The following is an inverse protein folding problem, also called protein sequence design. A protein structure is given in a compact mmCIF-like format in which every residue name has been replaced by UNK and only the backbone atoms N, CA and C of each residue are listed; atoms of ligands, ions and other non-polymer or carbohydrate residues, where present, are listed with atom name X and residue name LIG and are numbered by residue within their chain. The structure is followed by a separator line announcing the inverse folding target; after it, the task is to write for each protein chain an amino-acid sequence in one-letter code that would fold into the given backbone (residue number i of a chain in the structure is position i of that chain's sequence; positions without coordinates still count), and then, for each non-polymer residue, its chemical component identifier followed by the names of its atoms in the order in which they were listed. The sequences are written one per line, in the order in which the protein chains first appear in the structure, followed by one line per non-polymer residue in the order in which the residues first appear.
data_IF_056588669920
#
_entry.id   IF_056588669920
#
_cell.length_a   1.000
_cell.length_b   1.000
_cell.length_c   1.000
_cell.angle_alpha   90.00
_cell.angle_beta   90.00
_cell.angle_gamma   90.00
#
_symmetry.space_group_name_H-M   'P 1'
#
loop_
_entity.id
_entity.type
_entity.pdbx_description
1 polymer ?
#
# COMPACT_ATOMS: atom_id res chain seq x y z
N UNK A 1 4.95 15.96 11.67
CA UNK A 1 4.25 15.16 11.50
C UNK A 1 3.23 15.26 13.10
N UNK A 2 2.41 15.80 13.08
CA UNK A 2 1.03 15.99 14.20
C UNK A 2 0.17 15.30 14.40
N UNK A 3 -0.02 14.77 15.21
CA UNK A 3 -1.18 13.58 14.93
C UNK A 3 -2.43 14.76 16.23
N UNK A 4 -3.87 14.28 16.01
CA UNK A 4 -4.69 14.69 16.90
C UNK A 4 -5.84 13.73 16.84
N UNK A 5 -6.38 13.75 17.99
CA UNK A 5 -7.58 12.51 18.55
C UNK A 5 -8.37 13.37 18.84
N UNK A 6 -9.99 13.41 17.79
CA UNK A 6 -11.24 13.91 18.37
C UNK A 6 -12.00 12.69 18.46
N UNK A 7 -12.53 12.11 19.57
CA UNK A 7 -12.80 11.38 19.99
C UNK A 7 -12.47 10.06 19.23
N UNK A 8 -13.49 9.41 17.86
CA UNK A 8 -12.92 7.72 17.43
C UNK A 8 -12.27 8.20 16.02
N UNK A 9 -11.97 9.34 15.66
CA UNK A 9 -11.14 10.09 14.69
C UNK A 9 -9.61 10.51 15.13
N UNK A 10 -8.22 9.59 14.28
CA UNK A 10 -7.19 10.19 14.00
C UNK A 10 -6.68 11.04 13.00
N UNK A 11 -6.33 11.97 13.56
CA UNK A 11 -5.90 13.41 12.12
C UNK A 11 -4.82 12.95 12.60
N UNK A 12 -3.72 13.31 11.19
CA UNK A 12 -2.64 12.91 10.71
C UNK A 12 -2.02 14.45 10.14
N UNK A 13 -1.77 15.77 10.72
CA UNK A 13 -1.15 17.03 9.85
C UNK A 13 0.77 16.78 9.53
N UNK A 14 0.41 16.41 8.36
CA UNK A 14 2.07 16.08 7.91
C UNK A 14 2.64 17.83 7.80
N UNK A 15 3.87 17.60 8.39
CA UNK A 15 4.43 19.20 8.42
C UNK A 15 6.08 19.31 7.44
N UNK A 16 6.38 18.75 6.58
CA UNK A 16 7.06 18.36 5.45
C UNK A 16 6.67 17.91 4.16
N UNK A 17 7.25 17.94 3.06
CA UNK A 17 6.84 17.44 1.77
C UNK A 17 7.18 15.83 1.91
N UNK A 18 8.22 15.12 2.35
CA UNK A 18 8.74 13.87 2.49
C UNK A 18 7.28 13.40 3.91
N UNK A 19 6.63 13.85 4.52
CA UNK A 19 5.62 13.20 5.25
C UNK A 19 4.44 13.00 4.48
N UNK A 20 4.03 14.35 3.08
CA UNK A 20 2.98 14.28 2.65
C UNK A 20 3.31 13.40 1.50
N UNK A 21 3.58 13.36 0.95
CA UNK A 21 4.12 12.08 0.00
C UNK A 21 4.13 10.62 0.51
N UNK A 22 4.64 10.77 1.27
CA UNK A 22 4.27 9.10 2.13
C UNK A 22 2.60 8.85 2.84
N UNK A 23 1.83 9.85 2.98
CA UNK A 23 0.33 10.39 3.34
C UNK A 23 -0.11 9.87 2.31
N UNK A 24 0.28 10.34 0.79
CA UNK A 24 -0.58 10.41 -0.02
C UNK A 24 -0.21 8.82 -0.85
N UNK A 25 0.67 8.00 -0.70
CA UNK A 25 0.94 6.70 -0.89
C UNK A 25 0.32 5.68 -0.34
N UNK A 26 -0.03 6.00 1.42
CA UNK A 26 -0.87 5.49 2.44
C UNK A 26 -1.97 5.71 2.21
N UNK A 27 -2.67 6.91 1.91
CA UNK A 27 -4.38 7.03 1.35
C UNK A 27 -4.67 6.33 -0.46
N UNK A 28 -3.79 6.24 -0.65
CA UNK A 28 -4.13 5.46 -2.02
C UNK A 28 -4.19 3.93 -1.70
N UNK A 29 -3.05 3.39 -0.95
CA UNK A 29 -3.39 1.91 -0.13
C UNK A 29 -4.85 1.62 0.69
N UNK A 30 -5.09 3.02 1.28
CA UNK A 30 -6.44 3.03 1.97
C UNK A 30 -7.81 2.64 1.22
N UNK A 31 -7.54 3.71 0.55
CA UNK A 31 -8.70 4.22 -0.38
C UNK A 31 -9.23 3.46 -1.74
N UNK A 32 -10.09 2.33 -1.51
CA UNK A 32 -10.90 2.14 -2.47
C UNK A 32 -12.00 2.63 -3.02
N UNK A 33 -11.82 2.86 -4.43
CA UNK A 33 -12.52 3.63 -4.74
C UNK A 33 -13.83 3.17 -5.39
N UNK A 34 -13.89 1.80 -5.50
CA UNK A 34 -14.76 0.73 -5.99
C UNK A 34 -14.80 -0.12 -5.21
N UNK A 35 -14.21 -0.87 -4.15
CA UNK A 35 -14.43 -1.73 -3.04
C UNK A 35 -14.06 -1.01 -2.03
N UNK A 36 -14.70 -1.67 -0.98
CA UNK A 36 -14.25 -1.35 0.89
C UNK A 36 -12.74 -0.55 1.24
N UNK A 37 -12.64 0.64 1.55
CA UNK A 37 -11.92 0.82 2.14
C UNK A 37 -10.76 -0.07 3.27
N UNK A 38 -9.55 -0.25 3.17
CA UNK A 38 -8.87 -1.10 3.74
C UNK A 38 -8.32 -0.60 5.66
N UNK A 39 -8.82 -1.50 6.46
CA UNK A 39 -8.56 -0.80 7.71
C UNK A 39 -6.88 -1.49 8.43
N UNK A 40 -6.40 -0.34 9.01
CA UNK A 40 -5.42 -0.47 9.57
C UNK A 40 -5.31 -1.16 11.16
N UNK A 41 -4.77 -2.12 11.69
CA UNK A 41 -4.61 -2.66 12.98
C UNK A 41 -3.13 -2.30 13.05
N UNK A 42 -3.50 -1.90 14.67
CA UNK A 42 -2.08 -1.80 15.36
C UNK A 42 -1.14 -3.04 15.45
N UNK A 43 0.20 -3.10 15.29
CA UNK A 43 0.99 -3.94 15.88
C UNK A 43 1.80 -4.03 17.11
N UNK A 44 1.57 -4.91 17.92
CA UNK A 44 2.29 -4.83 19.35
C UNK A 44 2.32 -3.73 20.28
N UNK A 45 2.97 -3.31 20.91
CA UNK A 45 3.06 -2.25 21.75
C UNK A 45 3.91 -0.67 21.38
N UNK A 46 3.46 0.38 21.41
CA UNK A 46 3.97 1.73 21.36
C UNK A 46 4.89 2.11 22.77
N UNK A 47 6.19 1.98 22.96
CA UNK A 47 6.60 2.58 23.75
C UNK A 47 7.76 3.28 23.37
N UNK A 48 7.93 4.61 23.72
CA UNK A 48 9.02 5.51 23.03
C UNK A 48 10.44 5.29 23.72
N UNK A 49 10.32 4.83 24.91
CA UNK A 49 11.56 4.34 25.15
C UNK A 49 12.32 3.22 24.99
N UNK A 50 11.67 2.21 24.06
CA UNK A 50 12.36 1.22 23.22
C UNK A 50 12.34 1.40 21.70
N UNK A 51 11.30 2.32 21.06
CA UNK A 51 11.18 2.39 20.20
C UNK A 51 10.21 3.74 19.64
N UNK A 52 10.51 5.04 19.12
CA UNK A 52 9.59 5.64 18.96
C UNK A 52 8.80 5.61 17.58
N UNK A 53 8.54 4.80 16.98
CA UNK A 53 7.98 4.19 16.18
C UNK A 53 6.60 3.43 16.39
N UNK A 54 5.25 4.18 15.84
CA UNK A 54 4.19 3.46 15.74
C UNK A 54 4.13 2.16 14.48
N UNK A 55 3.25 1.21 14.55
CA UNK A 55 3.47 0.60 13.46
C UNK A 55 2.16 -0.22 13.37
N UNK A 56 1.52 -0.02 12.22
CA UNK A 56 0.20 -0.68 11.68
C UNK A 56 0.72 -1.58 10.39
N UNK A 57 -0.18 -2.55 10.53
CA UNK A 57 -0.59 -3.56 9.38
C UNK A 57 -1.92 -3.16 8.96
N UNK A 58 -1.85 -2.86 6.98
CA UNK A 58 -3.03 -3.12 6.52
C UNK A 58 -3.48 -4.17 5.84
N UNK A 59 -4.82 -4.60 6.53
CA UNK A 59 -5.50 -5.52 5.95
C UNK A 59 -6.02 -6.07 4.86
N UNK A 60 -5.53 -7.33 4.58
CA UNK A 60 -5.76 -7.14 2.86
C UNK A 60 -4.63 -7.40 1.96
N UNK A 61 -3.34 -6.86 2.42
CA UNK A 61 -1.94 -6.42 1.92
C UNK A 61 -0.89 -7.41 2.33
N UNK A 62 -0.93 -8.49 1.47
CA UNK A 62 -0.08 -9.60 1.88
C UNK A 62 1.46 -9.20 1.61
N UNK A 63 2.14 -9.08 2.64
CA UNK A 63 4.15 -9.05 2.69
C UNK A 63 4.50 -9.74 2.03
N UNK A 64 3.94 -11.01 1.53
CA UNK A 64 4.57 -11.93 0.87
C UNK A 64 3.66 -11.45 -1.26
N UNK A 65 4.76 -11.62 -2.07
CA UNK A 65 4.76 -11.73 -3.59
C UNK A 65 3.77 -12.60 -3.60
N UNK A 66 2.35 -12.48 -3.82
CA UNK A 66 1.67 -13.68 -4.64
C UNK A 66 1.34 -13.12 -6.11
N UNK A 67 1.28 -14.18 -7.09
CA UNK A 67 0.59 -13.82 -8.36
C UNK A 67 -0.25 -14.23 -8.39
N UNK A 68 -1.06 -13.86 -9.80
CA UNK A 68 -2.72 -14.58 -9.98
C UNK A 68 -1.95 -15.38 -11.04
N UNK A 69 -3.47 -16.01 -11.03
CA UNK A 69 -3.39 -17.71 -12.38
C UNK A 69 -2.94 -16.88 -13.46
N UNK A 70 -3.62 -15.84 -13.75
CA UNK A 70 -3.20 -15.09 -15.16
C UNK A 70 -1.85 -14.70 -15.49
N UNK A 71 -1.32 -15.64 -16.90
CA UNK A 71 -0.04 -15.70 -17.40
C UNK A 71 -0.48 -14.72 -18.78
N UNK A 72 0.26 -13.82 -18.87
CA UNK A 72 1.11 -13.12 -19.67
C UNK A 72 1.23 -13.60 -21.39
N UNK A 73 0.76 -13.16 -22.18
CA UNK A 73 0.66 -13.80 -23.41
C UNK A 73 2.12 -13.40 -24.30
N UNK A 74 2.19 -11.86 -23.96
CA UNK A 74 3.35 -11.13 -24.93
C UNK A 74 4.69 -10.62 -23.67
N UNK A 75 5.44 -10.06 -23.97
CA UNK A 75 6.24 -9.43 -23.37
C UNK A 75 5.56 -8.03 -23.36
N UNK A 76 5.62 -7.55 -21.75
CA UNK A 76 4.74 -6.04 -21.59
C UNK A 76 5.57 -6.03 -19.95
N UNK A 77 4.96 -4.35 -20.04
CA UNK A 77 5.07 -3.81 -18.74
C UNK A 77 3.96 -3.61 -17.46
N UNK A 78 4.01 -4.20 -16.62
CA UNK A 78 2.86 -3.79 -15.51
C UNK A 78 3.20 -2.79 -14.73
N UNK A 79 2.40 -2.13 -13.88
CA UNK A 79 2.74 -1.06 -13.26
C UNK A 79 1.51 -1.03 -12.45
N UNK A 80 1.90 -0.81 -10.34
CA UNK A 80 1.17 -0.53 -9.69
C UNK A 80 0.75 0.88 -9.56
N UNK A 81 -0.57 1.11 -9.69
CA UNK A 81 -0.96 2.15 -10.04
C UNK A 81 -0.70 3.06 -8.45
N UNK A 82 -0.89 1.98 -6.89
CA UNK A 82 -1.15 2.48 -5.80
C UNK A 82 0.48 3.30 -5.36
N UNK A 83 1.13 2.16 -5.53
CA UNK A 83 2.75 2.96 -5.11
C UNK A 83 3.93 3.08 -6.42
N UNK A 84 3.28 3.04 -7.86
CA UNK A 84 4.08 3.52 -8.96
C UNK A 84 5.09 2.13 -8.77
N UNK A 85 4.70 0.94 -8.70
CA UNK A 85 6.31 0.00 -9.40
C UNK A 85 5.90 -0.54 -10.15
N UNK A 86 6.99 -0.72 -11.32
CA UNK A 86 7.00 -1.23 -12.29
C UNK A 86 7.27 -2.88 -12.29
N UNK A 87 6.96 -3.50 -12.90
CA UNK A 87 7.65 -4.60 -13.34
C UNK A 87 7.36 -5.29 -14.88
N UNK A 88 8.86 -5.54 -15.67
CA UNK A 88 8.62 -6.48 -16.91
C UNK A 88 8.88 -7.95 -16.81
N UNK A 89 7.48 -8.30 -17.68
CA UNK A 89 6.85 -9.51 -17.66
C UNK A 89 7.12 -10.50 -19.04
N UNK A 90 7.38 -11.49 -19.06
CA UNK A 90 7.50 -12.40 -20.29
C UNK A 90 6.72 -13.07 -20.12
N UNK A 91 6.00 -13.54 -21.92
CA UNK A 91 5.34 -14.39 -21.48
C UNK A 91 5.49 -15.94 -21.07
N UNK A 92 4.21 -16.41 -20.28
CA UNK A 92 4.04 -17.58 -19.54
C UNK A 92 4.28 -16.97 -17.85
N UNK A 93 4.76 -15.71 -17.33
CA UNK A 93 4.74 -15.02 -16.25
C UNK A 93 3.86 -15.14 -16.05
N UNK A 94 3.71 -15.05 -14.13
CA UNK A 94 2.27 -15.02 -13.98
C UNK A 94 2.40 -13.07 -13.57
N UNK A 95 0.72 -12.45 -13.36
CA UNK A 95 0.94 -11.29 -13.10
C UNK A 95 1.09 -10.65 -11.73
N UNK A 96 1.99 -10.30 -10.94
CA UNK A 96 2.19 -10.24 -9.69
C UNK A 96 0.82 -9.43 -9.16
N UNK A 97 0.33 -9.55 -7.69
CA UNK A 97 -0.30 -8.34 -7.49
C UNK A 97 0.64 -7.70 -6.17
N UNK A 98 0.78 -6.74 -5.80
CA UNK A 98 1.22 -5.02 -5.71
C UNK A 98 -0.06 -4.38 -4.97
N UNK A 99 0.83 -4.40 -3.79
CA UNK A 99 -0.45 -3.30 -2.64
C UNK A 99 -1.59 -4.13 -3.11
N UNK A 100 -1.92 -5.08 -2.79
CA UNK A 100 -3.13 -5.88 -2.78
C UNK A 100 -4.28 -6.07 -3.86
N UNK A 101 -3.29 -5.60 -4.98
CA UNK A 101 -4.32 -5.81 -6.42
C UNK A 101 -3.53 -6.57 -7.44
N UNK A 102 -3.85 -7.08 -8.34
CA UNK A 102 -3.22 -7.33 -9.61
C UNK A 102 -2.58 -6.02 -10.05
N UNK A 103 -1.06 -5.85 -10.64
CA UNK A 103 -0.38 -4.57 -11.28
C UNK A 103 -1.24 -5.06 -12.64
N UNK A 104 -1.13 -3.51 -13.19
CA UNK A 104 -1.87 -3.41 -14.54
C UNK A 104 -1.30 -3.09 -15.63
N UNK A 105 -1.17 -3.68 -16.83
CA UNK A 105 -0.26 -3.22 -18.42
C UNK A 105 -0.64 -1.25 -17.99
N UNK A 106 0.75 -1.30 -18.77
CA UNK A 106 1.12 0.25 -19.15
C UNK A 106 1.02 0.41 -20.89
N UNK A 107 1.00 -0.72 -21.06
CA UNK A 107 0.68 -0.96 -22.97
C UNK A 107 -0.29 -0.96 -23.13
#
# INVERSE_FOLDING_TARGET
MKIAIDKNVVEFTMENPQETAGMEVLWRLLVDCIADNKRMEPIGEYIPTKSNVARFVVEGISAKTVYTDDKVQEECTVVCRVCNKYSHLKPGDSVPVCCGKPMEDVD
#
